data_IF_418389122946
#
_entry.id   IF_418389122946
#
_cell.length_a   1.000
_cell.length_b   1.000
_cell.length_c   1.000
_cell.angle_alpha   90.00
_cell.angle_beta   90.00
_cell.angle_gamma   90.00
#
_symmetry.space_group_name_H-M   'P 1'
#
loop_
_entity.id
_entity.type
_entity.pdbx_description
1 polymer ?
#
# COMPACT_ATOMS: atom_id res chain seq x y z
N UNK A 1 -16.10 7.93 -21.92
CA UNK A 1 -14.38 9.14 -21.23
C UNK A 1 -14.95 10.33 -20.06
N UNK A 2 -15.25 11.32 -21.28
CA UNK A 2 -15.55 12.86 -20.64
C UNK A 2 -15.97 13.02 -19.47
N UNK A 3 -17.42 11.67 -18.80
CA UNK A 3 -17.88 11.69 -17.46
C UNK A 3 -16.83 10.84 -16.90
N UNK A 4 -16.28 9.85 -16.70
CA UNK A 4 -15.72 9.41 -15.93
C UNK A 4 -14.03 10.13 -15.84
N UNK A 5 -13.69 10.95 -16.36
CA UNK A 5 -12.75 12.10 -15.97
C UNK A 5 -12.98 13.34 -14.99
N UNK A 6 -14.83 14.08 -15.62
CA UNK A 6 -15.69 14.42 -14.39
C UNK A 6 -15.24 13.55 -13.29
N UNK A 7 -16.02 12.48 -12.82
CA UNK A 7 -16.20 11.38 -11.86
C UNK A 7 -14.77 11.27 -10.81
N UNK A 8 -13.80 11.26 -11.78
CA UNK A 8 -12.20 11.28 -11.33
C UNK A 8 -11.77 12.90 -11.31
N UNK A 9 -11.74 13.74 -11.74
CA UNK A 9 -12.12 15.25 -10.83
C UNK A 9 -12.43 15.68 -9.34
N UNK A 10 -13.88 14.89 -9.78
CA UNK A 10 -14.68 15.22 -8.65
C UNK A 10 -14.43 14.52 -7.42
N UNK A 11 -14.08 12.90 -7.40
CA UNK A 11 -13.29 12.41 -6.34
C UNK A 11 -12.64 13.32 -5.73
N UNK A 12 -11.00 13.28 -6.49
CA UNK A 12 -9.48 14.01 -5.93
C UNK A 12 -10.45 15.35 -5.06
N UNK A 13 -11.38 16.34 -5.75
CA UNK A 13 -11.55 17.64 -5.66
C UNK A 13 -12.21 17.16 -3.85
N UNK A 14 -13.29 16.61 -3.58
CA UNK A 14 -14.20 16.21 -2.42
C UNK A 14 -12.74 15.63 -1.93
N UNK A 15 -11.72 14.71 -1.82
CA UNK A 15 -11.09 14.41 -1.11
C UNK A 15 -9.70 15.30 -0.75
N UNK A 16 -9.87 16.07 -1.56
CA UNK A 16 -8.51 17.34 -1.30
C UNK A 16 -9.31 18.34 0.04
N UNK A 17 -10.94 18.81 -0.61
CA UNK A 17 -11.19 19.63 0.17
C UNK A 17 -11.51 19.15 1.06
N UNK A 18 -12.11 18.02 1.53
CA UNK A 18 -12.24 17.48 2.47
C UNK A 18 -11.25 17.60 4.14
N UNK A 19 -9.65 16.72 3.00
CA UNK A 19 -8.19 17.20 4.23
C UNK A 19 -7.97 18.79 4.38
N UNK A 20 -8.57 19.65 3.19
CA UNK A 20 -7.98 21.08 3.57
C UNK A 20 -9.11 22.00 4.44
N UNK A 21 -10.24 21.44 4.59
CA UNK A 21 -11.05 22.37 5.43
C UNK A 21 -10.79 21.88 6.84
N UNK A 22 -11.12 22.53 8.03
CA UNK A 22 -10.77 22.37 9.19
C UNK A 22 -12.33 22.29 10.23
N UNK A 23 -12.92 22.99 9.38
CA UNK A 23 -14.42 22.89 10.15
C UNK A 23 -14.54 21.95 10.16
N UNK A 24 -15.48 21.17 11.24
CA UNK A 24 -16.11 19.98 10.82
C UNK A 24 -17.42 19.58 9.96
N UNK A 25 -18.34 20.28 10.18
CA UNK A 25 -19.66 20.74 8.86
C UNK A 25 -18.85 20.67 8.03
N UNK A 26 -18.12 21.34 7.34
CA UNK A 26 -17.24 21.50 5.93
C UNK A 26 -16.93 20.16 5.64
N UNK A 27 -16.06 19.71 6.22
CA UNK A 27 -15.62 18.47 6.48
C UNK A 27 -16.33 17.55 6.05
N UNK A 28 -17.42 17.27 6.97
CA UNK A 28 -18.42 15.94 7.06
C UNK A 28 -19.09 16.14 5.77
N UNK A 29 -19.63 17.22 5.16
CA UNK A 29 -20.08 17.29 3.60
C UNK A 29 -19.04 16.91 2.31
N UNK A 30 -17.86 17.09 2.84
CA UNK A 30 -16.97 17.37 1.57
C UNK A 30 -16.99 15.76 1.90
N UNK A 31 -16.85 14.79 3.07
CA UNK A 31 -16.16 13.05 3.23
C UNK A 31 -17.53 12.74 2.62
N UNK A 32 -19.02 13.77 2.95
CA UNK A 32 -19.55 12.63 2.23
C UNK A 32 -20.15 12.51 0.70
N UNK A 33 -19.60 13.84 0.04
CA UNK A 33 -19.62 14.17 -1.32
C UNK A 33 -18.87 13.03 -1.72
N UNK A 34 -17.46 12.70 -1.03
CA UNK A 34 -16.34 11.95 -1.55
C UNK A 34 -16.72 10.28 -1.30
N UNK A 35 -17.65 9.87 -0.58
CA UNK A 35 -18.28 8.77 -0.14
C UNK A 35 -19.18 8.43 -1.58
N UNK A 36 -19.83 9.52 -1.99
CA UNK A 36 -21.23 9.43 -3.00
C UNK A 36 -20.39 9.18 -3.98
N UNK A 37 -19.33 10.07 -4.45
CA UNK A 37 -18.66 10.42 -5.73
C UNK A 37 -17.25 8.93 -6.23
N UNK A 38 -16.92 8.44 -4.91
CA UNK A 38 -15.91 7.35 -5.09
C UNK A 38 -17.24 5.88 -5.63
N UNK A 39 -18.31 5.89 -4.68
CA UNK A 39 -19.11 5.02 -5.60
C UNK A 39 -19.63 5.02 -6.88
N UNK A 40 -19.72 6.26 -6.97
CA UNK A 40 -19.80 6.30 -8.93
C UNK A 40 -18.98 6.02 -9.70
N UNK A 41 -17.94 6.77 -9.02
CA UNK A 41 -16.63 6.11 -9.58
C UNK A 41 -16.13 4.90 -10.06
N UNK A 42 -16.62 3.96 -8.68
CA UNK A 42 -16.22 2.76 -9.09
C UNK A 42 -17.21 1.74 -9.57
N UNK A 43 -18.61 2.33 -9.71
CA UNK A 43 -19.62 1.67 -10.47
C UNK A 43 -19.50 2.17 -11.68
N UNK A 44 -19.05 3.45 -12.62
CA UNK A 44 -18.42 3.58 -13.73
C UNK A 44 -17.52 2.84 -13.89
N UNK A 45 -16.71 2.32 -13.51
CA UNK A 45 -15.34 1.61 -13.98
C UNK A 45 -15.34 0.01 -13.89
N UNK A 46 -15.34 -0.99 -15.45
CA UNK A 46 -15.75 -2.05 -15.52
C UNK A 46 -14.04 -3.10 -14.73
N UNK A 47 -14.72 -3.38 -13.81
CA UNK A 47 -13.33 -4.67 -12.83
C UNK A 47 -12.36 -5.07 -13.59
N UNK A 48 -12.99 -5.62 -14.61
CA UNK A 48 -11.99 -6.76 -15.82
C UNK A 48 -10.49 -5.08 -16.51
N UNK A 49 -11.17 -3.86 -16.49
CA UNK A 49 -10.09 -2.91 -16.65
C UNK A 49 -8.33 -2.68 -15.86
N UNK A 50 -8.85 -3.35 -15.02
CA UNK A 50 -7.80 -3.12 -14.06
C UNK A 50 -6.54 -4.08 -14.66
N UNK A 51 -5.24 -3.62 -14.20
CA UNK A 51 -4.09 -3.95 -14.68
C UNK A 51 -3.89 -5.65 -14.38
N UNK A 52 -4.18 -5.81 -12.97
CA UNK A 52 -3.94 -7.17 -12.19
C UNK A 52 -5.26 -8.09 -12.62
N UNK A 53 -6.27 -7.47 -13.09
CA UNK A 53 -7.44 -8.65 -13.24
C UNK A 53 -7.25 -9.90 -13.74
N UNK A 54 -6.67 -9.58 -14.92
CA UNK A 54 -6.36 -11.03 -15.82
C UNK A 54 -5.71 -11.71 -14.87
N UNK A 55 -4.56 -11.29 -14.10
CA UNK A 55 -3.95 -12.34 -13.14
C UNK A 55 -4.63 -12.97 -12.25
N UNK A 56 -5.53 -12.10 -11.69
CA UNK A 56 -6.38 -12.26 -10.64
C UNK A 56 -7.41 -13.29 -10.90
N UNK A 57 -8.12 -13.19 -12.02
CA UNK A 57 -9.36 -14.05 -12.80
C UNK A 57 -8.54 -15.60 -13.84
N UNK A 58 -7.72 -15.64 -13.93
CA UNK A 58 -7.11 -16.85 -15.03
C UNK A 58 -5.56 -17.10 -14.23
N UNK A 59 -4.40 -16.47 -13.45
CA UNK A 59 -3.71 -16.99 -13.09
C UNK A 59 -3.57 -17.74 -11.73
N UNK A 60 -4.64 -17.65 -10.51
CA UNK A 60 -4.32 -17.66 -9.25
C UNK A 60 -5.27 -18.79 -9.20
N UNK A 61 -4.34 -19.87 -8.65
CA UNK A 61 -5.30 -21.31 -8.18
C UNK A 61 -5.51 -20.90 -6.74
N UNK A 62 -6.75 -20.80 -6.95
CA UNK A 62 -7.60 -20.58 -5.90
C UNK A 62 -8.36 -21.83 -5.70
N UNK A 63 -7.70 -22.68 -5.51
CA UNK A 63 -7.76 -24.49 -5.44
C UNK A 63 -7.69 -24.41 -4.01
N UNK A 64 -8.56 -25.16 -3.39
CA UNK A 64 -8.09 -25.89 -1.99
C UNK A 64 -6.76 -26.21 -1.33
N UNK A 65 -5.86 -25.52 -0.90
CA UNK A 65 -5.07 -26.28 -0.11
C UNK A 65 -4.79 -27.66 0.34
N UNK A 66 -4.05 -28.49 -0.14
CA UNK A 66 -3.49 -29.94 0.49
C UNK A 66 -3.10 -29.73 1.46
N UNK A 67 -2.22 -29.32 2.14
CA UNK A 67 -1.27 -28.92 3.06
C UNK A 67 -1.05 -27.53 3.86
N UNK A 68 -0.74 -28.21 5.11
CA UNK A 68 -0.86 -26.37 5.71
C UNK A 68 0.19 -25.39 5.77
N UNK A 69 0.98 -26.19 4.72
CA UNK A 69 2.04 -25.02 4.92
C UNK A 69 1.51 -24.35 3.54
N UNK A 70 0.91 -25.26 2.21
CA UNK A 70 0.56 -24.24 1.55
C UNK A 70 -0.55 -23.86 1.28
N UNK A 71 -0.97 -23.85 2.38
CA UNK A 71 -2.26 -23.32 2.83
C UNK A 71 -1.56 -21.55 3.65
N UNK A 72 -0.48 -21.13 3.73
CA UNK A 72 0.36 -20.32 4.26
C UNK A 72 1.24 -19.05 2.93
N UNK A 73 1.69 -20.53 2.38
CA UNK A 73 2.17 -19.66 0.94
C UNK A 73 1.52 -19.80 -0.17
N UNK A 74 0.36 -20.14 0.14
CA UNK A 74 -0.83 -19.73 -0.64
C UNK A 74 -1.29 -17.80 -0.64
N UNK A 75 -1.35 -17.19 0.20
CA UNK A 75 -1.87 -16.51 0.98
C UNK A 75 -3.21 -16.41 1.56
N UNK A 76 -3.48 -17.02 2.40
CA UNK A 76 -4.63 -17.68 2.71
C UNK A 76 -6.24 -16.77 2.95
N UNK A 77 -5.85 -15.48 2.82
CA UNK A 77 -7.18 -14.46 2.65
C UNK A 77 -7.20 -14.56 1.28
N UNK A 78 -6.65 -14.65 0.52
CA UNK A 78 -7.64 -14.51 -0.85
C UNK A 78 -8.37 -15.73 -1.14
N UNK A 79 -7.67 -16.80 -0.85
CA UNK A 79 -8.36 -17.90 -0.83
C UNK A 79 -9.76 -18.01 -0.48
N UNK A 80 -9.41 -17.19 1.40
CA UNK A 80 -10.74 -17.31 1.86
C UNK A 80 -11.89 -16.50 1.79
N UNK A 81 -11.26 -15.38 1.07
CA UNK A 81 -12.72 -14.40 0.40
C UNK A 81 -12.93 -15.06 -0.67
N UNK A 82 -12.13 -15.66 -1.68
CA UNK A 82 -12.98 -16.30 -2.73
C UNK A 82 -13.74 -17.43 -2.76
N UNK A 83 -13.67 -18.10 -1.62
CA UNK A 83 -14.47 -19.16 -1.20
C UNK A 83 -16.00 -18.60 -0.56
N UNK A 84 -15.88 -17.37 0.52
CA UNK A 84 -16.82 -16.80 0.55
C UNK A 84 -17.93 -16.10 -0.07
N UNK A 85 -17.13 -15.15 -1.38
CA UNK A 85 -18.04 -15.21 -2.42
C UNK A 85 -18.57 -16.18 -3.00
N UNK A 86 -17.36 -16.83 -3.32
CA UNK A 86 -18.06 -18.21 -4.33
C UNK A 86 -19.58 -19.06 -3.64
N UNK A 87 -19.44 -18.85 -1.84
CA UNK A 87 -20.94 -19.40 -1.54
C UNK A 87 -21.97 -18.64 -1.66
N UNK A 88 -21.79 -17.38 -2.20
CA UNK A 88 -23.35 -16.53 -2.50
C UNK A 88 -23.64 -16.18 -3.76
N UNK A 89 -22.70 -16.37 -4.67
CA UNK A 89 -22.36 -16.23 -6.01
C UNK A 89 -21.99 -17.26 -7.48
N UNK A 90 -22.91 -17.27 -8.19
CA UNK A 90 -22.46 -18.76 -8.95
C UNK A 90 -21.62 -18.44 -10.11
N UNK A 91 -21.54 -17.38 -10.68
CA UNK A 91 -20.59 -16.90 -11.65
C UNK A 91 -19.00 -16.18 -10.93
N UNK A 92 -18.09 -17.34 -11.88
CA UNK A 92 -16.66 -16.69 -11.53
C UNK A 92 -16.78 -15.26 -11.74
N UNK A 93 -17.14 -14.48 -12.71
CA UNK A 93 -17.07 -13.05 -13.00
C UNK A 93 -17.91 -11.96 -11.86
N UNK A 94 -18.72 -12.87 -11.15
CA UNK A 94 -19.31 -11.91 -10.44
C UNK A 94 -18.51 -11.96 -8.68
N UNK A 95 -18.28 -13.47 -8.79
CA UNK A 95 -17.26 -13.71 -7.46
C UNK A 95 -16.43 -12.66 -7.50
N UNK A 96 -15.56 -12.31 -8.78
CA UNK A 96 -14.37 -11.20 -8.60
C UNK A 96 -14.68 -10.29 -8.51
N UNK A 97 -16.21 -10.03 -9.24
CA UNK A 97 -16.68 -8.21 -8.97
C UNK A 97 -16.93 -7.76 -7.54
N UNK A 98 -17.19 -9.14 -6.49
CA UNK A 98 -17.61 -9.07 -5.25
C UNK A 98 -16.02 -8.67 -4.23
N UNK A 99 -15.62 -9.90 -4.74
CA UNK A 99 -14.07 -9.36 -3.99
C UNK A 99 -13.66 -7.92 -4.23
N UNK A 100 -13.71 -7.30 -5.44
CA UNK A 100 -13.07 -6.29 -6.03
C UNK A 100 -14.00 -5.19 -5.05
N UNK A 101 -15.18 -5.31 -5.15
CA UNK A 101 -16.13 -4.40 -4.36
C UNK A 101 -15.88 -4.30 -2.79
N UNK A 102 -15.63 -5.60 -2.23
CA UNK A 102 -14.98 -6.06 -0.97
C UNK A 102 -13.84 -4.96 -0.68
N UNK A 103 -13.05 -5.18 -1.73
CA UNK A 103 -11.20 -4.39 -0.83
C UNK A 103 -11.51 -2.98 -1.44
N UNK A 104 -12.52 -2.71 -2.19
CA UNK A 104 -12.75 -1.16 -2.33
C UNK A 104 -13.52 -0.28 -1.35
N UNK A 105 -14.28 -1.53 -0.51
CA UNK A 105 -14.95 -0.75 0.18
C UNK A 105 -14.16 -0.53 1.56
N UNK A 106 -13.19 -1.69 1.90
CA UNK A 106 -12.04 -1.21 3.44
C UNK A 106 -11.52 -0.12 2.82
N UNK A 107 -10.25 -0.51 1.28
CA UNK A 107 -9.79 0.93 1.12
C UNK A 107 -10.11 1.89 1.16
N UNK A 108 -10.85 1.94 0.81
CA UNK A 108 -11.98 3.74 0.70
C UNK A 108 -12.41 4.08 2.37
N UNK A 109 -12.77 3.02 3.29
CA UNK A 109 -12.86 3.08 4.53
C UNK A 109 -11.62 3.55 4.80
N UNK A 110 -10.61 3.37 4.63
CA UNK A 110 -8.98 3.98 5.30
C UNK A 110 -9.33 5.44 4.73
N UNK A 111 -9.10 5.88 3.27
CA UNK A 111 -9.23 7.31 2.87
C UNK A 111 -10.36 8.10 3.47
N UNK A 112 -11.56 7.31 4.11
CA UNK A 112 -12.48 8.57 4.63
C UNK A 112 -11.65 8.60 5.92
N UNK A 113 -11.30 7.53 6.64
CA UNK A 113 -10.37 7.73 7.59
C UNK A 113 -9.12 9.04 7.24
N UNK A 114 -8.44 9.22 7.05
CA UNK A 114 -7.54 9.75 6.68
C UNK A 114 -7.55 11.18 6.57
N UNK A 115 -8.76 11.55 5.60
CA UNK A 115 -9.54 13.16 5.26
C UNK A 115 -9.67 13.30 7.24
N UNK A 116 -10.01 12.53 7.52
CA UNK A 116 -10.47 12.67 9.41
C UNK A 116 -8.79 12.84 10.25
N UNK A 117 -7.58 11.93 9.85
CA UNK A 117 -6.25 11.96 10.41
C UNK A 117 -6.30 13.29 10.45
N UNK A 118 -6.24 14.45 11.47
CA UNK A 118 -5.92 15.48 12.06
C UNK A 118 -4.10 15.76 11.82
N UNK A 119 -3.38 14.97 12.38
CA UNK A 119 -1.62 15.21 12.86
C UNK A 119 -1.31 14.53 11.32
N UNK A 120 -1.74 14.73 10.13
CA UNK A 120 -1.32 14.28 8.75
C UNK A 120 -1.41 15.65 7.97
N UNK A 121 -0.44 16.34 7.43
CA UNK A 121 -1.16 17.64 6.60
C UNK A 121 -1.28 17.46 5.22
N UNK A 122 -2.39 17.97 4.70
CA UNK A 122 -3.10 17.92 3.62
C UNK A 122 -2.42 17.71 2.34
N UNK A 123 -1.22 18.16 2.03
CA UNK A 123 -0.31 17.63 0.50
C UNK A 123 0.29 16.54 1.08
N UNK A 124 0.36 15.77 1.79
CA UNK A 124 0.97 14.41 2.80
C UNK A 124 -0.06 13.50 2.25
N UNK A 125 -1.54 13.80 2.89
CA UNK A 125 -2.50 12.73 2.07
C UNK A 125 -2.75 12.68 0.43
N UNK A 126 -3.11 14.10 -0.32
CA UNK A 126 -3.25 13.94 -1.00
C UNK A 126 -1.76 13.57 -2.45
N UNK A 127 -0.64 13.15 -1.46
CA UNK A 127 0.61 12.51 -2.23
C UNK A 127 -0.24 10.62 -1.97
N UNK A 128 -0.37 10.79 -1.11
CA UNK A 128 -0.50 8.94 -0.78
C UNK A 128 -1.69 8.43 -1.34
N UNK A 129 -2.74 9.46 -1.53
CA UNK A 129 -4.13 9.19 -2.29
C UNK A 129 -4.46 9.46 -3.57
N UNK A 130 -3.20 10.16 -4.16
CA UNK A 130 -2.78 10.28 -5.73
C UNK A 130 -2.28 9.22 -5.87
N UNK A 131 -1.20 8.75 -5.49
CA UNK A 131 -0.34 7.46 -5.87
C UNK A 131 -0.67 6.17 -5.41
N UNK A 132 -1.75 5.96 -4.17
CA UNK A 132 -2.13 4.59 -3.94
C UNK A 132 -3.58 4.68 -3.93
N UNK A 133 -4.83 5.41 -4.38
CA UNK A 133 -6.36 5.45 -3.72
C UNK A 133 -6.66 4.32 -5.03
N UNK A 134 -6.12 4.64 -6.29
CA UNK A 134 -6.81 3.48 -7.34
C UNK A 134 -5.83 2.57 -7.52
N UNK A 135 -4.75 2.65 -7.30
CA UNK A 135 -3.78 1.51 -6.95
C UNK A 135 -4.60 0.16 -5.90
N UNK A 136 -4.91 0.52 -4.66
CA UNK A 136 -5.17 0.09 -3.89
C UNK A 136 -6.70 -0.48 -3.42
N UNK A 137 -7.56 0.34 -4.40
CA UNK A 137 -8.97 0.09 -4.05
C UNK A 137 -9.39 -0.73 -5.37
N UNK A 138 -8.93 -0.22 -6.68
CA UNK A 138 -9.76 -0.52 -8.05
C UNK A 138 -8.96 -1.92 -8.45
N UNK A 139 -6.94 -2.13 -8.30
CA UNK A 139 -6.10 -3.23 -8.76
C UNK A 139 -6.06 -3.77 -7.68
N UNK A 140 -5.46 -3.67 -6.64
CA UNK A 140 -4.22 -4.54 -5.57
C UNK A 140 -5.45 -5.60 -4.56
N UNK A 141 -5.89 -6.35 -5.40
CA UNK A 141 -6.82 -7.44 -4.34
C UNK A 141 -5.95 -8.06 -3.26
N UNK A 142 -4.43 -8.37 -3.61
CA UNK A 142 -4.08 -9.28 -2.54
C UNK A 142 -3.25 -8.48 -1.36
N UNK A 143 -2.92 -6.73 -1.89
CA UNK A 143 -1.60 -6.37 -1.34
C UNK A 143 -2.44 -5.25 -1.10
N UNK A 144 -3.64 -4.22 -1.17
CA UNK A 144 -4.24 -3.30 -0.72
C UNK A 144 -4.55 -2.52 0.61
N UNK A 145 -5.23 -4.20 1.27
CA UNK A 145 -5.45 -3.87 2.62
C UNK A 145 -4.75 -4.36 3.78
N UNK A 146 -3.64 -5.26 3.42
CA UNK A 146 -2.15 -5.04 4.34
C UNK A 146 -1.68 -3.66 3.98
N UNK A 147 -1.68 -3.22 3.27
CA UNK A 147 -0.78 -1.81 3.12
C UNK A 147 -1.82 -0.63 3.86
N UNK A 148 -3.10 -0.64 3.54
CA UNK A 148 -3.87 0.36 3.87
C UNK A 148 -3.51 0.09 6.03
N UNK A 149 -4.03 -0.96 6.19
CA UNK A 149 -3.52 -1.54 7.89
C UNK A 149 -2.35 -1.29 7.99
N UNK A 150 -1.51 -1.41 7.42
CA UNK A 150 -0.35 -1.19 7.93
C UNK A 150 0.17 0.64 8.21
N UNK A 151 -0.60 1.27 6.90
CA UNK A 151 -0.42 2.52 7.15
C UNK A 151 -0.77 3.41 8.24
N UNK A 152 -2.42 2.84 8.52
CA UNK A 152 -2.84 3.04 9.71
C UNK A 152 -2.12 2.67 10.87
N UNK A 153 -1.39 1.34 11.15
CA UNK A 153 -0.07 1.08 12.35
C UNK A 153 0.74 1.70 12.38
N UNK A 154 1.46 2.49 11.67
CA UNK A 154 2.40 3.52 11.51
C UNK A 154 1.89 5.03 11.49
N UNK A 155 0.58 5.49 11.47
CA UNK A 155 -0.24 6.35 11.99
C UNK A 155 0.08 6.43 13.57
N UNK A 156 -0.36 5.11 14.42
CA UNK A 156 -0.71 4.79 15.21
C UNK A 156 0.89 5.43 16.03
N UNK A 157 1.91 4.15 15.20
CA UNK A 157 2.80 4.17 15.79
C UNK A 157 3.71 5.84 16.40
N UNK A 158 3.39 6.65 15.14
CA UNK A 158 4.11 7.86 15.58
C UNK A 158 3.04 9.42 16.20
N UNK A 159 1.62 8.71 16.44
CA UNK A 159 1.12 9.65 17.70
C UNK A 159 0.89 8.41 18.68
N UNK A 160 2.05 7.61 19.33
CA UNK A 160 2.48 7.05 20.30
C UNK A 160 1.28 6.65 21.18
N UNK A 161 -0.44 6.00 20.35
CA UNK A 161 -1.78 5.83 20.31
C UNK A 161 -1.40 3.83 20.71
N UNK A 162 -2.07 3.68 21.48
CA UNK A 162 -2.01 2.13 21.57
C UNK A 162 -1.88 1.43 19.92
N UNK A 163 -0.81 0.55 19.45
CA UNK A 163 -1.09 -0.01 18.59
C UNK A 163 -2.05 -0.97 17.90
N UNK A 164 -2.93 -0.87 16.81
CA UNK A 164 -3.89 -1.82 16.57
C UNK A 164 -3.69 -3.09 16.58
N UNK A 165 -4.39 -4.10 17.23
CA UNK A 165 -4.63 -5.56 16.69
C UNK A 165 -4.28 -6.27 15.24
N UNK A 166 -4.97 -5.64 14.27
CA UNK A 166 -5.35 -5.26 12.77
C UNK A 166 -4.00 -6.10 12.08
N UNK A 167 -2.70 -5.20 12.63
CA UNK A 167 -1.41 -5.62 12.05
C UNK A 167 -1.20 -7.06 11.87
N UNK A 168 -1.56 -7.70 12.95
CA UNK A 168 -1.21 -9.02 13.22
C UNK A 168 -1.99 -10.16 12.04
N UNK A 169 -2.75 -9.76 10.90
CA UNK A 169 -3.66 -9.84 10.37
C UNK A 169 -2.67 -9.48 8.71
N UNK A 170 -2.02 -9.07 8.81
CA UNK A 170 -1.60 -8.43 7.98
C UNK A 170 -0.54 -9.53 7.25
N UNK A 171 0.22 -10.42 8.05
CA UNK A 171 0.85 -11.75 7.70
C UNK A 171 0.46 -12.78 6.74
N UNK A 172 -1.21 -13.29 6.97
CA UNK A 172 -1.77 -13.82 6.41
C UNK A 172 -2.80 -13.41 5.41
N UNK A 173 -2.81 -12.16 4.52
CA UNK A 173 -3.19 -11.47 3.75
C UNK A 173 -2.15 -11.10 3.01
N UNK A 174 -0.77 -10.74 3.15
CA UNK A 174 0.34 -11.13 2.31
C UNK A 174 1.65 -11.09 3.04
N UNK A 175 2.34 -12.08 2.76
CA UNK A 175 3.63 -12.18 3.14
C UNK A 175 4.47 -11.69 3.21
N UNK A 176 4.63 -10.28 2.01
CA UNK A 176 5.33 -9.26 2.67
C UNK A 176 5.55 -8.72 3.59
N UNK A 177 4.49 -8.57 4.57
CA UNK A 177 3.79 -7.57 5.32
C UNK A 177 4.40 -8.03 6.89
N UNK A 178 4.81 -9.39 6.63
CA UNK A 178 5.66 -10.26 7.78
C UNK A 178 6.86 -9.46 8.16
N UNK A 179 7.40 -9.30 7.74
CA UNK A 179 8.59 -8.54 7.44
C UNK A 179 8.86 -7.16 8.62
N UNK A 180 7.76 -6.12 7.74
CA UNK A 180 7.38 -4.76 8.60
C UNK A 180 6.96 -5.26 10.03
N UNK A 181 6.07 -6.37 10.34
CA UNK A 181 5.53 -6.62 12.02
C UNK A 181 6.85 -6.65 12.80
N UNK A 182 7.91 -7.05 12.77
CA UNK A 182 8.51 -6.62 13.97
C UNK A 182 8.38 -5.09 14.51
N UNK A 183 7.90 -3.78 13.67
CA UNK A 183 7.46 -2.58 14.31
C UNK A 183 6.56 -2.70 15.21
N UNK A 184 6.29 -3.45 15.58
CA UNK A 184 5.43 -4.03 17.30
C UNK A 184 5.97 -3.91 17.99
N UNK A 185 7.30 -4.02 18.55
CA UNK A 185 8.59 -3.97 19.31
C UNK A 185 9.37 -2.68 18.86
N UNK A 186 9.04 -1.71 18.29
CA UNK A 186 9.35 -0.01 18.24
C UNK A 186 9.58 0.58 19.59
N UNK A 187 8.78 0.16 20.36
CA UNK A 187 9.17 0.83 22.05
C UNK A 187 10.29 -0.15 22.64
N UNK A 188 10.56 -1.10 22.30
CA UNK A 188 11.79 -1.38 22.91
C UNK A 188 13.03 -1.04 22.69
N UNK A 189 13.99 -1.14 24.12
CA UNK A 189 15.23 -0.81 24.17
C UNK A 189 16.18 -2.22 23.42
N UNK A 190 15.69 -2.69 23.25
CA UNK A 190 15.94 -3.89 22.42
C UNK A 190 15.62 -4.35 21.05
N UNK A 191 15.02 -3.07 20.31
CA UNK A 191 14.28 -3.10 18.82
C UNK A 191 15.11 -3.36 18.19
N UNK A 192 16.76 -2.87 18.15
CA UNK A 192 17.27 -3.10 16.67
C UNK A 192 18.30 -4.48 16.77
N UNK A 193 18.02 -5.01 18.02
CA UNK A 193 18.36 -6.88 18.13
C UNK A 193 17.29 -7.50 16.98
N UNK A 194 16.24 -7.13 17.68
CA UNK A 194 15.04 -7.91 17.42
C UNK A 194 14.94 -7.73 16.17
N UNK A 195 15.18 -6.72 15.35
CA UNK A 195 14.84 -6.41 13.78
C UNK A 195 16.49 -7.39 13.00
N UNK A 196 17.45 -7.04 13.72
CA UNK A 196 18.75 -7.80 13.28
C UNK A 196 18.38 -9.13 13.18
N UNK A 197 17.87 -10.05 14.14
CA UNK A 197 17.13 -11.53 14.33
C UNK A 197 16.05 -11.54 12.76
N UNK A 198 15.32 -10.74 12.66
CA UNK A 198 14.43 -11.00 12.09
C UNK A 198 15.17 -10.58 10.56
N UNK A 199 15.67 -9.84 10.44
CA UNK A 199 16.23 -9.56 9.07
C UNK A 199 17.36 -10.50 8.74
N UNK A 200 18.19 -10.82 9.65
CA UNK A 200 19.21 -12.23 9.38
C UNK A 200 18.41 -13.92 8.62
N UNK A 201 17.20 -14.20 10.03
CA UNK A 201 16.84 -15.40 8.85
C UNK A 201 15.73 -14.90 7.98
N UNK A 202 15.63 -13.78 7.54
CA UNK A 202 15.22 -13.73 6.44
C UNK A 202 15.94 -13.58 5.02
N UNK A 203 17.46 -12.89 5.31
CA UNK A 203 18.66 -13.29 4.56
C UNK A 203 18.70 -14.76 4.42
N UNK A 204 18.56 -15.14 5.82
CA UNK A 204 19.05 -17.07 5.91
C UNK A 204 18.40 -17.81 4.89
N UNK A 205 17.11 -17.60 4.95
CA UNK A 205 16.11 -18.08 4.28
C UNK A 205 16.18 -18.36 2.60
N UNK A 206 16.90 -16.66 2.45
CA UNK A 206 17.03 -16.48 0.78
C UNK A 206 18.14 -17.64 0.33
N UNK A 207 18.97 -17.69 0.86
CA UNK A 207 19.96 -18.03 0.90
C UNK A 207 20.53 -19.52 1.06
N UNK A 208 19.36 -20.14 1.58
CA UNK A 208 19.56 -21.40 2.12
C UNK A 208 18.31 -21.81 1.17
N UNK A 209 17.44 -20.91 1.14
CA UNK A 209 16.14 -21.41 -0.37
C UNK A 209 17.19 -21.60 -1.72
N UNK A 210 17.71 -20.77 -1.92
CA UNK A 210 18.55 -20.81 -3.45
C UNK A 210 19.57 -22.37 -3.17
N UNK A 211 20.30 -22.43 -2.19
CA UNK A 211 21.36 -23.52 -1.86
C UNK A 211 20.41 -25.04 -1.86
N UNK A 212 19.16 -25.19 -1.31
CA UNK A 212 19.05 -26.16 -0.89
C UNK A 212 18.38 -26.81 -2.09
N UNK A 213 17.89 -26.98 -2.69
CA UNK A 213 16.59 -27.32 -4.22
C UNK A 213 15.97 -28.47 -3.56
N UNK A 214 15.10 -27.61 -2.44
CA UNK A 214 14.23 -28.53 -2.07
C UNK A 214 12.57 -28.22 -2.27
N UNK A 215 11.44 -29.13 -2.92
CA UNK A 215 10.57 -28.96 -3.36
C UNK A 215 9.57 -27.76 -2.76
N UNK A 216 9.89 -27.56 -1.54
CA UNK A 216 8.78 -26.84 -0.63
C UNK A 216 9.60 -25.06 -0.69
N UNK A 217 10.61 -25.24 -0.79
CA UNK A 217 11.47 -24.31 -1.57
C UNK A 217 11.50 -23.82 -2.69
N UNK A 218 11.21 -24.82 -3.85
CA UNK A 218 11.02 -24.51 -5.19
C UNK A 218 10.30 -23.77 -5.24
N UNK A 219 9.11 -23.48 -4.67
CA UNK A 219 7.85 -22.22 -5.07
C UNK A 219 8.46 -21.10 -4.54
N UNK A 220 9.38 -20.75 -3.56
CA UNK A 220 9.66 -20.04 -2.88
C UNK A 220 11.14 -19.23 -4.31
N UNK A 221 11.60 -20.54 -4.54
CA UNK A 221 12.95 -20.39 -5.62
C UNK A 221 12.47 -20.08 -7.19
N UNK A 222 11.11 -20.44 -7.21
CA UNK A 222 10.88 -20.28 -8.82
C UNK A 222 10.23 -18.64 -8.83
N UNK A 223 9.27 -17.95 -7.52
CA UNK A 223 9.34 -16.78 -7.51
C UNK A 223 9.93 -16.09 -7.51
N UNK A 224 11.39 -16.15 -6.57
CA UNK A 224 12.72 -15.66 -6.92
C UNK A 224 13.80 -15.77 -8.22
N UNK A 225 13.29 -16.87 -8.82
CA UNK A 225 13.65 -17.04 -10.06
C UNK A 225 12.74 -16.06 -11.04
N UNK A 226 11.32 -16.13 -11.52
CA UNK A 226 10.64 -15.56 -12.22
C UNK A 226 11.26 -13.77 -11.77
N UNK A 227 11.47 -13.55 -10.33
CA UNK A 227 11.66 -12.08 -9.83
C UNK A 227 13.36 -11.69 -10.31
N UNK A 228 14.08 -12.81 -10.89
CA UNK A 228 15.53 -12.78 -10.92
C UNK A 228 15.84 -12.42 -12.27
N UNK A 229 15.03 -13.76 -12.61
CA UNK A 229 15.46 -13.99 -14.39
C UNK A 229 15.61 -12.34 -15.09
N UNK A 230 16.80 -12.01 -15.99
CA UNK A 230 16.62 -10.53 -16.18
C UNK A 230 15.65 -10.08 -17.41
N UNK A 231 14.88 -10.81 -17.96
CA UNK A 231 14.23 -10.56 -18.57
C UNK A 231 13.14 -9.08 -18.14
N UNK A 232 13.26 -8.31 -18.57
CA UNK A 232 12.42 -7.19 -18.48
C UNK A 232 12.68 -5.98 -17.14
N UNK A 233 13.87 -5.61 -16.49
CA UNK A 233 14.00 -5.00 -15.88
C UNK A 233 13.49 -3.64 -16.20
N UNK A 234 12.58 -2.78 -16.46
CA UNK A 234 12.58 -1.39 -17.24
C UNK A 234 13.05 -0.60 -16.63
N UNK A 235 13.65 0.40 -17.22
CA UNK A 235 14.51 1.65 -16.42
C UNK A 235 13.78 2.65 -15.49
N UNK A 236 12.09 2.36 -15.52
CA UNK A 236 11.52 3.10 -15.10
C UNK A 236 11.61 2.32 -12.94
N UNK A 237 12.09 1.54 -12.75
CA UNK A 237 12.05 0.46 -11.52
C UNK A 237 13.71 1.73 -10.95
N UNK A 238 14.68 1.55 -11.59
CA UNK A 238 15.62 2.39 -11.03
C UNK A 238 15.44 3.76 -10.79
N UNK A 239 14.74 4.31 -11.89
CA UNK A 239 14.22 6.38 -11.54
C UNK A 239 13.39 5.78 -10.39
N UNK A 240 12.13 4.95 -10.31
CA UNK A 240 11.52 4.77 -8.56
C UNK A 240 12.24 4.51 -7.62
N UNK A 241 13.47 3.92 -7.98
CA UNK A 241 14.43 3.63 -6.45
C UNK A 241 15.83 5.07 -6.18
N UNK A 242 16.05 5.44 -7.24
CA UNK A 242 16.39 6.92 -7.05
C UNK A 242 15.37 8.40 -6.49
N UNK A 243 14.45 8.31 -7.02
CA UNK A 243 13.46 9.13 -6.30
C UNK A 243 13.06 8.84 -5.15
N UNK A 244 12.87 7.62 -4.50
CA UNK A 244 12.72 6.87 -2.83
C UNK A 244 13.82 7.46 -2.35
N UNK A 245 14.85 6.99 -3.16
CA UNK A 245 16.38 7.37 -2.02
C UNK A 245 16.39 8.98 -2.00
N UNK A 246 16.35 9.93 -3.12
CA UNK A 246 16.21 11.23 -3.16
C UNK A 246 15.46 11.50 -1.66
N UNK A 247 14.28 11.09 -2.01
CA UNK A 247 12.62 11.44 -0.93
C UNK A 247 13.19 11.08 0.38
N UNK A 248 14.05 10.16 1.00
CA UNK A 248 14.99 9.79 2.12
C UNK A 248 15.58 10.78 2.73
N UNK A 249 16.65 11.53 1.87
CA UNK A 249 17.87 11.62 1.72
C UNK A 249 17.04 13.06 2.27
N UNK A 250 16.09 13.57 1.64
CA UNK A 250 15.91 15.21 1.77
C UNK A 250 14.66 15.11 3.47
N UNK A 251 14.17 13.71 3.19
CA UNK A 251 13.40 13.81 4.65
C UNK A 251 14.40 13.41 5.90
N UNK A 252 15.66 12.97 5.94
CA UNK A 252 16.93 13.09 6.49
C UNK A 252 17.38 14.31 6.89
N UNK A 253 17.30 15.10 6.00
CA UNK A 253 18.00 16.96 6.22
C UNK A 253 17.12 17.73 7.14
N UNK A 254 15.62 16.94 6.91
CA UNK A 254 14.44 17.85 7.86
C UNK A 254 14.46 17.40 8.79
N UNK A 255 14.46 15.83 8.90
CA UNK A 255 13.76 15.06 10.24
C UNK A 255 15.51 15.01 11.41
N UNK A 256 16.54 15.49 10.86
CA UNK A 256 17.54 15.18 11.99
C UNK A 256 17.24 13.96 12.67
N UNK A 257 17.81 14.17 14.11
CA UNK A 257 17.45 13.67 14.79
C UNK A 257 16.31 12.13 14.84
N UNK A 258 15.34 13.04 14.25
CA UNK A 258 13.89 11.78 14.21
C UNK A 258 13.27 11.12 12.82
N UNK A 259 14.85 11.00 12.14
CA UNK A 259 15.03 10.02 11.01
C UNK A 259 15.54 8.77 11.71
N UNK A 260 15.97 8.47 12.46
CA UNK A 260 16.55 7.07 12.84
C UNK A 260 15.60 6.43 13.91
N UNK A 261 14.06 7.17 13.66
CA UNK A 261 12.86 6.19 13.86
C UNK A 261 12.98 4.84 13.32
N UNK A 262 12.45 4.08 14.48
CA UNK A 262 12.61 2.40 13.99
C UNK A 262 11.78 2.38 12.73
N UNK A 263 10.51 3.14 12.66
CA UNK A 263 9.66 2.65 11.22
C UNK A 263 10.49 3.35 9.89
N UNK A 264 11.33 4.44 9.71
CA UNK A 264 12.21 4.80 8.65
C UNK A 264 13.33 3.91 8.80
N UNK A 265 14.03 3.40 9.60
CA UNK A 265 14.98 2.46 9.35
C UNK A 265 14.50 1.31 8.46
N UNK A 266 13.89 0.58 9.28
CA UNK A 266 13.32 -0.34 8.82
C UNK A 266 12.52 -0.85 7.57
N UNK A 267 11.90 0.48 7.29
CA UNK A 267 11.12 0.13 6.06
C UNK A 267 12.85 0.90 4.70
N UNK A 268 13.13 1.72 5.38
CA UNK A 268 14.20 1.73 4.54
C UNK A 268 15.00 0.88 4.22
N UNK A 269 16.02 -0.16 5.14
CA UNK A 269 16.54 -1.19 5.32
C UNK A 269 15.90 -2.28 4.54
N UNK A 270 14.65 -2.59 4.39
CA UNK A 270 13.95 -3.80 3.52
C UNK A 270 13.49 -3.12 2.27
N UNK A 271 13.06 -1.90 2.08
CA UNK A 271 13.63 -1.46 0.39
C UNK A 271 14.31 -1.51 0.11
N UNK A 272 15.57 -1.70 0.52
CA UNK A 272 16.86 -1.41 -0.16
C UNK A 272 17.71 -2.61 -0.35
N UNK A 273 17.37 -3.65 0.79
CA UNK A 273 17.66 -5.09 0.76
C UNK A 273 16.45 -5.72 -0.63
N UNK A 274 14.99 -5.54 -0.03
CA UNK A 274 14.07 -5.64 -1.66
C UNK A 274 14.50 -5.29 -2.85
N UNK A 275 15.27 -4.69 -3.10
CA UNK A 275 16.02 -3.68 -4.75
C UNK A 275 17.23 -4.64 -4.76
N UNK A 276 18.11 -5.17 -3.72
CA UNK A 276 19.17 -5.49 -4.62
C UNK A 276 18.28 -7.49 -4.72
N UNK A 277 17.50 -7.37 -4.28
CA UNK A 277 16.91 -9.13 -4.40
C UNK A 277 16.24 -8.84 -5.98
N UNK A 278 15.06 -7.80 -6.06
CA UNK A 278 14.89 -7.81 -7.06
C UNK A 278 14.00 -6.20 -7.72
N UNK A 279 14.03 -5.73 -8.23
CA UNK A 279 13.68 -4.40 -8.29
C UNK A 279 11.76 -3.72 -8.15
N UNK A 280 11.53 -4.59 -9.00
CA UNK A 280 10.25 -5.45 -9.07
C UNK A 280 9.30 -5.17 -7.65
N UNK A 281 10.01 -6.27 -6.64
CA UNK A 281 9.43 -6.69 -5.45
C UNK A 281 9.84 -5.21 -4.40
N UNK A 282 11.13 -4.35 -4.51
CA UNK A 282 11.12 -3.09 -3.83
C UNK A 282 9.88 -2.20 -4.48
N UNK A 283 9.53 -2.13 -5.70
CA UNK A 283 8.58 -1.52 -6.14
C UNK A 283 7.24 -1.49 -5.45
N UNK A 284 7.11 -3.03 -5.00
CA UNK A 284 5.69 -3.35 -4.25
C UNK A 284 5.93 -3.20 -3.04
N UNK A 285 7.13 -3.17 -2.22
CA UNK A 285 7.51 -2.64 -1.22
C UNK A 285 7.57 -1.48 -0.59
N UNK A 286 7.56 -0.32 -1.62
CA UNK A 286 7.90 1.14 -1.82
C UNK A 286 6.25 2.01 -0.93
N UNK A 287 5.14 1.09 -1.11
CA UNK A 287 4.26 1.57 0.29
C UNK A 287 4.48 1.73 1.63
N UNK A 288 5.17 0.79 1.68
CA UNK A 288 6.13 0.67 3.55
C UNK A 288 6.53 1.87 3.97
N UNK A 289 7.84 2.24 3.19
CA UNK A 289 8.30 3.20 2.86
C UNK A 289 8.03 4.76 3.01
N UNK A 290 7.07 5.03 1.86
CA UNK A 290 5.99 5.99 1.68
C UNK A 290 5.55 6.22 3.10
N UNK A 291 5.05 5.69 3.32
CA UNK A 291 3.94 5.81 4.61
C UNK A 291 4.79 6.24 5.98
N UNK A 292 5.63 5.09 5.83
CA UNK A 292 6.98 5.73 6.84
C UNK A 292 7.67 6.88 6.76
N UNK A 293 7.88 7.78 5.47
CA UNK A 293 7.81 8.97 5.33
C UNK A 293 7.09 10.20 5.55
N UNK A 294 6.24 9.72 4.57
CA UNK A 294 4.64 10.84 4.96
C UNK A 294 3.77 11.07 6.01
N UNK A 295 3.73 10.41 6.93
CA UNK A 295 3.01 10.33 8.04
C UNK A 295 4.25 10.46 9.47
N UNK A 296 5.44 10.65 9.58
CA UNK A 296 6.18 10.86 10.28
C UNK A 296 5.42 12.41 10.72
N UNK A 297 5.82 13.24 11.67
CA UNK A 297 5.36 14.62 12.34
C UNK A 297 6.26 15.47 11.95
N UNK A 298 6.87 16.36 11.44
CA UNK A 298 7.51 17.38 11.19
C UNK A 298 7.06 18.43 12.29
N UNK A 299 7.92 19.14 12.46
CA UNK A 299 7.62 20.73 13.18
C UNK A 299 6.78 21.26 12.66
N UNK A 300 5.62 21.33 12.95
CA UNK A 300 4.45 22.40 12.05
C UNK A 300 4.77 24.12 12.49
N UNK A 301 5.32 24.67 13.47
CA UNK A 301 5.64 25.49 13.44
C UNK A 301 6.62 26.05 12.86
N UNK A 302 7.59 25.40 12.88
CA UNK A 302 8.67 25.70 12.59
C UNK A 302 9.04 25.87 10.65
N UNK A 303 8.04 25.10 9.70
CA UNK A 303 7.93 25.53 8.69
C UNK A 303 6.15 26.10 8.24
N UNK A 304 5.76 26.13 8.88
CA UNK A 304 4.24 26.67 8.72
C UNK A 304 4.03 27.26 7.52
N UNK A 305 4.43 28.20 7.02
CA UNK A 305 4.29 28.75 5.86
C UNK A 305 4.22 28.02 4.58
N UNK A 306 5.53 27.42 4.56
CA UNK A 306 5.77 26.09 3.70
C UNK A 306 4.78 24.91 3.59
N UNK A 307 4.44 24.04 5.21
CA UNK A 307 3.35 23.94 4.64
C UNK A 307 1.99 23.98 4.34
N UNK A 308 1.80 25.17 4.85
CA UNK A 308 0.52 25.85 3.87
C UNK A 308 0.53 25.75 2.07
N UNK A 309 1.91 26.72 2.29
CA UNK A 309 2.01 26.64 0.43
C UNK A 309 1.63 25.49 -0.09
N UNK A 310 2.17 23.89 0.38
CA UNK A 310 2.10 22.56 0.14
C UNK A 310 0.92 22.60 -0.29
N UNK A 311 -0.14 22.55 1.20
CA UNK A 311 -1.33 22.07 1.31
C UNK A 311 -2.04 22.73 0.31
N UNK A 312 -1.91 23.54 -0.31
CA UNK A 312 -2.53 24.36 -0.96
C UNK A 312 -2.10 23.80 -2.83
N UNK A 313 -0.59 23.99 -2.75
CA UNK A 313 -0.28 23.60 -3.98
C UNK A 313 -0.19 21.81 -4.36
N UNK A 314 -0.89 21.16 -3.38
CA UNK A 314 -0.88 19.61 -3.46
C UNK A 314 -2.29 19.75 -4.38
N UNK A 315 -3.03 20.99 -4.91
CA UNK A 315 -4.19 21.00 -5.98
C UNK A 315 -3.82 20.05 -7.08
N UNK A 316 -2.63 20.53 -7.74
CA UNK A 316 -1.33 20.46 -8.68
C UNK A 316 -1.29 18.89 -8.94
N UNK A 317 -1.77 18.08 -8.03
CA UNK A 317 -1.52 16.17 -8.05
C UNK A 317 -2.46 15.86 -8.78
N UNK A 318 -3.85 16.71 -8.84
CA UNK A 318 -4.81 16.03 -9.61
C UNK A 318 -4.06 15.95 -11.16
N UNK A 319 -3.24 16.14 -11.77
CA UNK A 319 -2.67 15.89 -12.74
C UNK A 319 -2.15 14.62 -12.78
N UNK A 320 -1.15 13.94 -12.02
CA UNK A 320 -0.71 12.85 -11.52
C UNK A 320 -1.72 11.91 -11.28
N UNK A 321 -2.99 12.23 -10.35
CA UNK A 321 -3.81 11.22 -10.00
C UNK A 321 -4.63 10.69 -11.30
N UNK A 322 -4.84 11.64 -12.16
CA UNK A 322 -5.41 10.81 -13.71
C UNK A 322 -4.41 10.22 -14.28
N UNK A 323 -3.00 10.83 -14.85
CA UNK A 323 -2.06 9.54 -14.98
C UNK A 323 -1.95 8.40 -14.32
N UNK A 324 -2.20 8.47 -12.91
CA UNK A 324 -2.44 6.99 -12.48
C UNK A 324 -3.44 6.00 -13.03
N UNK A 325 -4.59 6.64 -12.99
CA UNK A 325 -5.85 6.17 -13.58
C UNK A 325 -5.67 5.30 -14.93
N UNK A 326 -5.18 6.08 -15.61
CA UNK A 326 -4.28 5.27 -17.21
C UNK A 326 -3.41 4.69 -16.93
N UNK A 327 -2.34 4.78 -15.92
CA UNK A 327 -1.47 3.70 -15.35
C UNK A 327 -1.59 2.52 -14.46
N UNK A 328 -2.90 2.25 -13.91
CA UNK A 328 -3.37 1.72 -13.74
C UNK A 328 -4.75 0.88 -13.92
N UNK A 329 -5.32 1.13 -15.37
CA UNK A 329 -6.58 0.66 -15.93
C UNK A 329 -6.13 0.56 -17.66
N UNK A 330 -6.57 -0.24 -17.94
CA UNK A 330 -6.47 -0.88 -19.80
C UNK A 330 -7.70 -0.46 -20.58
N UNK A 331 -7.53 0.80 -20.59
CA UNK A 331 -8.69 0.84 -21.27
C UNK A 331 -8.17 1.24 -22.94
N UNK A 332 -9.23 0.10 -23.32
CA UNK A 332 -8.67 0.41 -24.70
C UNK A 332 -9.77 1.44 -25.92
#
# INVERSE_FOLDING_TARGET
MNELHLYLGITFLFFYLGCLHKNPVHKAFFTFAFIVFSFILRFSIDVSWGKDYMAYYHLYRMEKPEKLLDYFTKEPYLYLLHTFCSNLLDTRKEVFQLMFYFNFIIVNSFFIWLIWAENVRTWKKMIFFSLYYLLFSYVLLRNGIPYVIFAYFIHQIYNDKKTTKLVYLTPFMHFSSTVPIVLIFHKSKKYFYYFTIVFSLLVSVIFVGTLLNRPELELINSKFNAYSEKQIFSIIHYIFFAVFMSATFVAYLFLRKRFFHPVIITTLALYILVFFISPIAAFRYSPYLLTGLIFIRVDDTKYKRFNNLMDYASIVILFHFIYTFYDTHEIS
#
